data_IF_014054502601
#
_entry.id   IF_014054502601
#
_cell.length_a   1.000
_cell.length_b   1.000
_cell.length_c   1.000
_cell.angle_alpha   90.00
_cell.angle_beta   90.00
_cell.angle_gamma   90.00
#
_symmetry.space_group_name_H-M   'P 1'
#
loop_
_entity.id
_entity.type
_entity.pdbx_description
1 polymer ?
#
# COMPACT_ATOMS: atom_id res chain seq x y z
N UNK A 1 11.68 -20.09 7.25
CA UNK A 1 12.33 -18.63 7.29
C UNK A 1 11.42 -17.91 6.92
N UNK A 2 10.44 -17.30 7.85
CA UNK A 2 9.44 -16.64 7.82
C UNK A 2 9.28 -15.65 8.99
N UNK A 3 10.74 -15.37 10.06
CA UNK A 3 10.62 -14.44 11.03
C UNK A 3 11.61 -13.17 10.58
N UNK A 4 12.23 -13.23 9.74
CA UNK A 4 13.11 -12.58 9.08
C UNK A 4 12.46 -10.55 8.76
N UNK A 5 11.22 -11.20 8.39
CA UNK A 5 10.38 -9.94 7.73
C UNK A 5 9.46 -9.13 8.55
N UNK A 6 8.53 -9.80 9.67
CA UNK A 6 8.26 -9.07 11.14
C UNK A 6 8.97 -8.47 12.09
N UNK A 7 10.43 -8.97 12.47
CA UNK A 7 11.34 -8.51 13.08
C UNK A 7 11.74 -6.73 12.42
N UNK A 8 12.23 -7.03 10.95
CA UNK A 8 12.27 -5.98 10.31
C UNK A 8 11.00 -4.65 10.50
N UNK A 9 9.84 -5.44 10.31
CA UNK A 9 8.98 -4.16 10.58
C UNK A 9 8.56 -3.62 11.63
N UNK A 10 8.66 -4.33 13.03
CA UNK A 10 9.04 -4.18 14.43
C UNK A 10 10.07 -3.65 14.80
N UNK A 11 10.64 -3.24 14.13
CA UNK A 11 12.47 -2.74 14.77
C UNK A 11 11.82 -1.42 13.59
N UNK A 12 11.07 -1.23 12.72
CA UNK A 12 10.89 0.30 12.08
C UNK A 12 9.72 0.93 12.45
N UNK A 13 8.64 0.19 12.63
CA UNK A 13 7.69 0.47 14.11
C UNK A 13 8.32 1.43 15.46
N UNK A 14 9.55 0.33 15.83
CA UNK A 14 9.99 1.21 17.32
C UNK A 14 10.72 2.41 16.71
N UNK A 15 11.67 2.55 15.61
CA UNK A 15 12.37 3.39 14.95
C UNK A 15 11.30 4.65 14.64
N UNK A 16 9.93 4.45 14.03
CA UNK A 16 9.14 5.39 13.96
C UNK A 16 8.64 6.21 15.77
N UNK A 17 8.38 5.30 16.32
CA UNK A 17 8.18 5.55 18.00
C UNK A 17 8.99 6.37 19.05
N UNK A 18 9.79 6.26 18.53
CA UNK A 18 11.42 7.00 19.00
C UNK A 18 11.43 7.94 18.01
N UNK A 19 11.53 8.39 16.86
CA UNK A 19 11.71 9.48 16.05
C UNK A 19 10.79 10.16 16.46
N UNK A 20 9.48 9.99 16.97
CA UNK A 20 8.16 10.75 16.72
C UNK A 20 8.31 10.99 18.66
N UNK A 21 8.81 10.41 19.38
CA UNK A 21 8.77 10.89 21.12
C UNK A 21 9.93 12.26 20.93
N UNK A 22 11.53 11.56 20.03
CA UNK A 22 12.22 12.67 19.89
C UNK A 22 12.09 14.09 19.30
N UNK A 23 11.23 14.06 18.77
CA UNK A 23 11.36 15.07 17.15
C UNK A 23 10.07 15.15 17.08
N UNK A 24 8.84 15.03 17.38
CA UNK A 24 7.42 15.06 16.96
C UNK A 24 6.88 16.62 17.41
N UNK A 25 7.33 17.19 18.63
CA UNK A 25 6.98 18.09 19.27
C UNK A 25 7.51 19.40 18.16
N UNK A 26 8.76 19.21 17.63
CA UNK A 26 9.46 20.34 16.85
C UNK A 26 8.47 20.75 15.19
N UNK A 27 7.75 19.54 15.04
CA UNK A 27 7.28 19.93 13.77
C UNK A 27 5.61 20.27 14.15
N UNK A 28 5.11 21.14 13.15
CA UNK A 28 3.64 21.82 13.19
C UNK A 28 2.63 21.17 12.07
N UNK A 29 1.44 21.41 12.44
CA UNK A 29 0.26 20.55 11.25
C UNK A 29 0.92 21.46 9.86
N UNK A 30 1.14 22.29 10.06
CA UNK A 30 1.07 23.05 8.52
C UNK A 30 2.84 22.28 7.97
N UNK A 31 3.81 21.95 8.49
CA UNK A 31 5.21 20.87 8.04
C UNK A 31 4.34 19.91 7.88
N UNK A 32 3.43 19.35 8.16
CA UNK A 32 2.81 17.81 8.12
C UNK A 32 2.16 17.50 7.23
N UNK A 33 1.10 18.72 6.90
CA UNK A 33 -0.07 19.17 5.78
C UNK A 33 0.79 18.89 4.69
N UNK A 34 2.12 19.14 4.15
CA UNK A 34 2.43 18.63 2.63
C UNK A 34 2.71 17.60 2.34
N UNK A 35 3.16 16.82 3.70
CA UNK A 35 3.32 15.83 3.85
C UNK A 35 2.10 14.55 3.04
N UNK A 36 1.46 15.02 4.07
CA UNK A 36 -0.27 14.63 3.89
C UNK A 36 -0.72 14.85 2.31
N UNK A 37 -0.26 15.44 1.70
CA UNK A 37 -1.43 15.80 0.69
C UNK A 37 -0.14 14.87 -0.20
N UNK A 38 0.96 14.96 0.05
CA UNK A 38 2.15 13.96 -0.97
C UNK A 38 1.40 12.54 -0.63
N UNK A 39 0.97 12.11 0.62
CA UNK A 39 0.46 11.06 0.45
C UNK A 39 -0.57 10.67 0.01
N UNK A 40 -1.79 11.37 0.00
CA UNK A 40 -2.83 11.46 -0.60
C UNK A 40 -3.09 10.84 -1.98
N UNK A 41 -1.64 12.07 -3.13
CA UNK A 41 -1.53 11.70 -3.96
C UNK A 41 -0.88 10.86 -4.84
N UNK A 42 0.11 10.01 -3.74
CA UNK A 42 1.05 9.07 -4.32
C UNK A 42 -0.07 7.54 -3.98
N UNK A 43 -0.58 7.70 -2.61
CA UNK A 43 -1.87 6.56 -2.58
C UNK A 43 -3.13 6.64 -3.58
N UNK A 44 -3.79 7.43 -4.35
CA UNK A 44 -4.26 7.61 -5.35
C UNK A 44 -3.84 6.92 -7.01
N UNK A 45 -2.59 7.17 -6.69
CA UNK A 45 -2.18 7.26 -8.03
C UNK A 45 -1.62 5.31 -8.59
N UNK A 46 -1.54 4.74 -7.20
CA UNK A 46 -0.82 3.68 -6.86
C UNK A 46 -2.53 2.53 -6.85
N UNK A 47 -3.36 2.89 -5.98
CA UNK A 47 -4.37 2.63 -6.00
C UNK A 47 -5.07 2.40 -7.67
N UNK A 48 -5.11 3.23 -8.07
CA UNK A 48 -5.57 3.87 -9.73
C UNK A 48 -4.65 2.38 -10.67
N UNK A 49 -3.22 2.34 -10.69
CA UNK A 49 -2.32 1.57 -11.08
C UNK A 49 -2.93 0.07 -10.60
N UNK A 50 -2.71 -0.29 -9.61
CA UNK A 50 -2.95 -1.34 -9.48
C UNK A 50 -4.45 -1.81 -9.98
N UNK A 51 -5.43 -0.75 -9.93
CA UNK A 51 -6.79 -1.32 -10.07
C UNK A 51 -6.60 -1.89 -11.37
N UNK A 52 -6.44 -1.10 -12.24
CA UNK A 52 -6.22 -1.18 -13.59
C UNK A 52 -5.09 -2.78 -14.12
N UNK A 53 -3.81 -2.79 -13.20
CA UNK A 53 -3.83 -4.39 -13.50
C UNK A 53 -4.37 -5.39 -13.18
N UNK A 54 -5.23 -5.07 -11.98
CA UNK A 54 -6.14 -6.15 -11.60
C UNK A 54 -6.76 -6.78 -12.51
N UNK A 55 -7.92 -5.43 -13.45
CA UNK A 55 -8.98 -5.69 -13.85
C UNK A 55 -8.09 -6.35 -15.13
N UNK A 56 -7.09 -5.75 -15.92
CA UNK A 56 -6.33 -6.35 -17.26
C UNK A 56 -6.11 -8.04 -17.15
N UNK A 57 -5.05 -7.65 -16.21
CA UNK A 57 -4.34 -9.71 -15.75
C UNK A 57 -5.17 -10.43 -15.11
N UNK A 58 -5.95 -10.34 -14.54
CA UNK A 58 -7.00 -11.12 -14.09
C UNK A 58 -8.59 -10.63 -14.27
N UNK A 59 -9.53 -11.20 -15.41
CA UNK A 59 -10.71 -10.57 -15.94
C UNK A 59 -11.21 -12.37 -15.30
N UNK A 60 -10.86 -13.70 -15.13
CA UNK A 60 -11.86 -14.72 -14.44
C UNK A 60 -11.87 -14.56 -13.07
N UNK A 61 -10.54 -13.98 -12.31
CA UNK A 61 -10.67 -13.78 -10.61
C UNK A 61 -11.66 -12.26 -10.59
N UNK A 62 -11.98 -11.21 -11.22
CA UNK A 62 -12.93 -10.10 -11.17
C UNK A 62 -14.59 -11.18 -11.69
N UNK A 63 -14.44 -12.09 -12.77
CA UNK A 63 -15.55 -12.49 -13.04
C UNK A 63 -15.82 -13.40 -12.07
N UNK A 64 -15.62 -14.05 -11.10
CA UNK A 64 -15.80 -15.19 -10.00
C UNK A 64 -16.71 -14.46 -9.05
N UNK A 65 -15.84 -13.27 -8.92
CA UNK A 65 -16.47 -12.51 -7.41
C UNK A 65 -17.90 -11.91 -8.34
N UNK A 66 -17.86 -11.67 -9.14
CA UNK A 66 -19.26 -10.63 -9.80
C UNK A 66 -20.04 -11.78 -10.45
N UNK A 67 -19.84 -13.55 -10.51
CA UNK A 67 -20.55 -14.09 -11.02
C UNK A 67 -20.70 -15.41 -10.21
N UNK A 68 -21.17 -15.48 -9.05
CA UNK A 68 -21.15 -16.91 -8.39
C UNK A 68 -21.21 -18.16 -9.15
N UNK A 69 -22.07 -18.18 -9.64
CA UNK A 69 -22.27 -19.42 -10.89
C UNK A 69 -22.31 -20.39 -11.90
N UNK A 70 -21.27 -19.95 -12.65
CA UNK A 70 -20.53 -20.80 -14.13
C UNK A 70 -18.95 -20.53 -13.79
N UNK A 71 -18.13 -21.25 -13.45
CA UNK A 71 -17.23 -21.69 -14.36
C UNK A 71 -16.29 -22.74 -13.87
N UNK A 72 -17.10 -24.24 -14.18
CA UNK A 72 -16.09 -26.00 -14.99
C UNK A 72 -14.65 -25.85 -14.83
N UNK A 73 -13.63 -26.18 -14.72
CA UNK A 73 -12.11 -26.70 -14.99
C UNK A 73 -11.65 -24.99 -15.55
N UNK A 74 -10.40 -24.66 -14.49
CA UNK A 74 -9.49 -24.02 -14.60
C UNK A 74 -8.42 -24.78 -14.74
N UNK A 75 -7.86 -25.54 -16.14
CA UNK A 75 -6.83 -26.15 -16.03
C UNK A 75 -5.39 -25.82 -14.80
N UNK A 76 -5.38 -26.35 -13.79
CA UNK A 76 -4.21 -26.37 -12.70
C UNK A 76 -3.24 -26.83 -12.87
N UNK A 77 -2.24 -26.26 -13.11
CA UNK A 77 -0.89 -26.60 -12.72
C UNK A 77 -0.37 -25.83 -12.90
N UNK A 78 0.67 -25.20 -11.94
CA UNK A 78 1.72 -24.28 -11.88
C UNK A 78 1.72 -23.06 -11.87
N UNK A 79 1.16 -22.83 -13.14
CA UNK A 79 0.97 -21.26 -13.67
C UNK A 79 0.01 -20.29 -12.54
N UNK A 80 -1.06 -21.08 -12.30
CA UNK A 80 -2.11 -20.26 -11.50
C UNK A 80 -1.77 -20.20 -9.79
N UNK A 81 -0.63 -20.61 -9.44
CA UNK A 81 -0.19 -20.62 -7.92
C UNK A 81 0.78 -19.41 -8.11
N UNK A 82 1.68 -18.79 -9.35
CA UNK A 82 2.27 -17.76 -9.35
C UNK A 82 1.42 -16.42 -9.72
N UNK A 83 0.20 -16.38 -10.17
CA UNK A 83 -1.26 -15.76 -10.65
C UNK A 83 -1.78 -14.78 -9.60
N UNK A 84 -2.10 -16.29 -8.72
CA UNK A 84 -2.62 -16.01 -7.55
C UNK A 84 -1.78 -15.01 -6.70
N UNK A 85 -0.62 -15.38 -6.28
CA UNK A 85 0.68 -14.69 -4.71
C UNK A 85 0.31 -12.83 -5.83
N UNK A 86 -0.11 -13.35 -6.82
CA UNK A 86 0.83 -11.33 -7.68
C UNK A 86 -1.05 -10.88 -8.03
N UNK A 87 -1.99 -11.59 -7.80
CA UNK A 87 -3.38 -10.77 -7.54
C UNK A 87 -2.90 -10.44 -5.99
N UNK A 88 -3.03 -11.23 -4.86
CA UNK A 88 -3.03 -11.32 -3.50
C UNK A 88 -2.07 -10.03 -3.11
N UNK A 89 -1.14 -10.25 -3.83
CA UNK A 89 -0.04 -8.75 -3.77
C UNK A 89 -0.15 -7.52 -3.97
N UNK A 90 -1.20 -7.86 -5.27
CA UNK A 90 -2.11 -6.41 -5.89
C UNK A 90 -2.78 -5.69 -4.81
N UNK A 91 -3.90 -6.63 -4.29
CA UNK A 91 -4.71 -6.04 -3.94
C UNK A 91 -4.07 -5.83 -2.79
N UNK A 92 -3.61 -6.18 -1.70
CA UNK A 92 -3.12 -5.77 -0.56
C UNK A 92 -2.28 -4.57 -0.67
N UNK A 93 -1.86 -3.93 -2.19
CA UNK A 93 -1.39 -2.66 -2.46
C UNK A 93 -2.50 -1.99 -2.52
N UNK A 94 -3.82 -2.55 -2.75
CA UNK A 94 -4.94 -1.67 -2.81
C UNK A 94 -5.61 -1.23 -1.51
N UNK A 95 -6.07 -1.84 -0.74
CA UNK A 95 -6.09 -2.08 0.36
C UNK A 95 -4.86 -1.16 1.35
N UNK A 96 -4.09 -0.97 1.05
CA UNK A 96 -3.06 -0.39 2.07
C UNK A 96 -3.17 1.09 1.72
N UNK A 97 -2.90 1.39 0.17
CA UNK A 97 -3.61 2.42 -0.30
C UNK A 97 -4.56 3.13 0.39
N UNK A 98 -5.76 2.16 0.22
CA UNK A 98 -7.00 2.88 0.36
C UNK A 98 -7.08 3.43 1.66
N UNK A 99 -6.33 2.84 2.59
CA UNK A 99 -6.69 3.10 4.02
C UNK A 99 -6.04 4.10 5.00
N UNK A 100 -4.67 4.30 4.02
CA UNK A 100 -3.74 5.39 3.71
C UNK A 100 -4.34 7.04 3.93
N UNK A 101 -5.32 6.57 2.40
CA UNK A 101 -6.44 7.61 2.24
C UNK A 101 -7.49 8.01 2.47
N UNK A 102 -8.34 6.87 3.64
CA UNK A 102 -9.16 7.21 4.20
C UNK A 102 -8.83 7.46 5.78
N UNK A 103 -7.57 7.38 5.94
CA UNK A 103 -6.65 8.05 7.47
C UNK A 103 -6.67 9.41 7.49
N UNK A 104 -6.26 9.68 5.96
CA UNK A 104 -5.58 11.18 5.73
C UNK A 104 -6.49 12.36 5.51
N UNK A 105 -7.91 11.51 5.50
CA UNK A 105 -9.34 12.09 4.70
C UNK A 105 -10.40 12.39 6.24
N UNK A 106 -9.74 11.55 7.38
CA UNK A 106 -10.11 11.95 8.98
C UNK A 106 -9.43 12.52 9.33
N UNK A 107 -8.02 12.42 9.18
CA UNK A 107 -7.14 13.67 9.93
C UNK A 107 -7.42 14.65 9.48
N UNK A 108 -7.86 15.30 8.39
CA UNK A 108 -8.39 16.82 7.76
C UNK A 108 -9.64 16.92 8.23
N UNK A 109 -10.55 16.13 8.21
CA UNK A 109 -12.19 16.41 8.97
C UNK A 109 -11.67 16.56 10.64
N UNK A 110 -10.98 15.65 10.98
CA UNK A 110 -10.57 16.39 12.38
C UNK A 110 -10.13 17.48 13.01
N UNK A 111 -8.98 18.07 12.34
CA UNK A 111 -8.15 18.74 12.54
C UNK A 111 -8.90 20.30 12.84
N UNK A 112 -10.37 21.00 11.98
CA UNK A 112 -11.08 22.16 12.39
C UNK A 112 -11.78 21.88 13.51
N UNK A 113 -12.36 20.73 13.93
CA UNK A 113 -12.65 20.21 14.92
C UNK A 113 -11.99 20.25 16.52
N UNK A 114 -10.96 20.65 16.26
CA UNK A 114 -10.11 19.90 17.50
C UNK A 114 -8.94 21.44 17.73
N UNK A 115 -9.05 22.37 16.63
CA UNK A 115 -8.56 23.36 16.73
C UNK A 115 -9.30 24.53 17.44
N UNK A 116 -10.04 24.15 17.53
CA UNK A 116 -11.35 25.44 18.28
C UNK A 116 -11.94 24.82 19.72
N UNK A 117 -10.60 23.53 20.30
CA UNK A 117 -11.22 23.56 21.80
C UNK A 117 -9.79 23.79 22.75
N UNK A 118 -10.12 24.25 23.94
CA UNK A 118 -9.30 25.56 24.47
C UNK A 118 -8.18 23.62 25.25
N UNK A 119 -9.04 22.68 25.38
CA UNK A 119 -8.54 21.46 25.75
C UNK A 119 -6.91 21.21 25.13
N UNK A 120 -7.14 21.57 23.53
CA UNK A 120 -5.85 21.10 22.83
C UNK A 120 -4.43 21.99 22.77
N UNK A 121 -5.23 23.47 23.45
CA UNK A 121 -4.00 24.64 23.48
C UNK A 121 -3.02 23.87 24.87
N UNK A 122 -3.81 23.36 25.41
CA UNK A 122 -2.78 22.67 27.35
C UNK A 122 -2.18 21.73 27.05
N UNK A 123 -2.46 20.93 25.94
CA UNK A 123 -1.89 19.67 26.07
C UNK A 123 -1.29 19.43 24.22
N UNK A 124 -0.76 21.09 23.60
CA UNK A 124 -0.43 20.79 22.41
C UNK A 124 0.90 20.07 21.86
N UNK A 125 1.81 19.80 22.95
CA UNK A 125 2.54 18.73 22.55
C UNK A 125 2.80 17.32 21.95
N UNK A 126 1.66 16.64 23.16
CA UNK A 126 1.48 15.62 23.05
C UNK A 126 0.68 15.72 21.55
N UNK A 127 -0.30 16.02 21.51
CA UNK A 127 -1.24 16.17 19.73
C UNK A 127 -0.53 16.33 18.88
N UNK A 128 1.17 16.53 18.97
CA UNK A 128 2.09 17.14 18.16
C UNK A 128 2.81 16.21 17.61
N UNK A 129 3.26 15.37 18.68
CA UNK A 129 4.01 14.28 18.96
C UNK A 129 2.92 13.28 18.22
N UNK A 130 2.05 13.38 18.11
CA UNK A 130 0.70 12.27 18.14
C UNK A 130 0.54 12.14 16.91
N UNK A 131 0.65 13.40 16.11
CA UNK A 131 0.01 13.72 14.93
C UNK A 131 1.39 13.10 13.71
N UNK A 132 2.31 13.27 14.34
CA UNK A 132 4.05 13.85 13.68
C UNK A 132 4.01 11.91 13.36
N UNK A 133 3.86 10.79 14.72
CA UNK A 133 3.99 9.33 14.81
C UNK A 133 3.00 8.99 13.62
N UNK A 134 1.48 9.00 13.71
CA UNK A 134 0.53 8.65 12.59
C UNK A 134 1.21 8.84 11.38
N UNK A 135 1.46 10.82 10.72
CA UNK A 135 1.80 10.80 9.60
C UNK A 135 2.63 9.48 9.27
N UNK A 136 4.11 9.60 10.01
CA UNK A 136 4.89 8.66 9.78
C UNK A 136 4.84 7.52 9.51
N UNK A 137 3.85 6.73 10.40
CA UNK A 137 3.26 5.18 10.15
C UNK A 137 2.40 5.48 8.57
N UNK A 138 1.95 6.10 8.66
CA UNK A 138 1.45 6.07 7.13
C UNK A 138 1.76 6.64 5.89
N UNK A 139 3.00 7.01 6.52
CA UNK A 139 4.18 6.95 4.96
C UNK A 139 4.72 5.82 5.09
N UNK A 140 5.34 5.22 6.02
CA UNK A 140 5.54 3.65 6.33
C UNK A 140 4.57 2.66 5.51
N UNK A 141 3.68 2.64 5.78
CA UNK A 141 2.28 2.06 5.00
C UNK A 141 2.01 2.16 3.57
N UNK A 142 2.78 3.52 3.06
CA UNK A 142 2.40 3.74 1.59
C UNK A 142 3.96 3.38 0.71
N UNK A 143 5.21 3.56 1.77
CA UNK A 143 6.66 2.84 1.04
C UNK A 143 5.97 1.14 1.13
N UNK A 144 5.52 0.92 1.56
CA UNK A 144 5.40 -1.05 1.60
C UNK A 144 4.27 -1.16 0.22
N UNK A 145 3.70 -0.45 0.15
CA UNK A 145 2.59 -0.11 -1.22
C UNK A 145 2.91 -0.12 -2.50
N UNK A 146 3.71 0.94 -2.05
CA UNK A 146 4.73 1.67 -3.38
C UNK A 146 5.87 0.35 -3.53
N UNK A 147 6.33 -0.38 -3.18
CA UNK A 147 7.53 -1.64 -3.48
C UNK A 147 6.54 -2.64 -3.58
N UNK A 148 5.79 -3.16 -3.24
CA UNK A 148 4.55 -4.22 -3.69
C UNK A 148 4.26 -3.45 -4.79
N UNK A 149 3.88 -2.68 -5.30
CA UNK A 149 3.37 -2.52 -6.73
C UNK A 149 4.47 -2.20 -7.93
N UNK A 150 6.01 -1.96 -7.61
CA UNK A 150 7.02 -2.04 -7.88
C UNK A 150 7.31 -3.66 -8.48
N UNK A 151 7.22 -4.53 -7.26
CA UNK A 151 7.34 -5.74 -7.49
C UNK A 151 6.50 -6.52 -8.46
N UNK A 152 5.48 -6.29 -8.01
CA UNK A 152 4.74 -6.58 -8.56
C UNK A 152 4.91 -6.23 -10.66
N UNK A 153 4.88 -5.22 -10.75
CA UNK A 153 5.40 -4.66 -11.77
C UNK A 153 6.52 -5.57 -12.36
N UNK A 154 7.84 -5.82 -12.20
CA UNK A 154 8.74 -6.52 -12.57
C UNK A 154 8.42 -7.99 -12.63
N UNK A 155 8.04 -8.50 -11.74
CA UNK A 155 7.52 -9.97 -11.90
C UNK A 155 6.53 -9.84 -13.25
N UNK A 156 5.71 -9.21 -13.59
CA UNK A 156 4.98 -9.45 -14.93
C UNK A 156 6.30 -8.84 -15.74
N UNK A 157 7.15 -7.77 -16.09
CA UNK A 157 7.83 -7.96 -17.07
C UNK A 157 8.80 -9.08 -17.46
N UNK A 158 9.18 -10.10 -16.09
CA UNK A 158 10.03 -10.97 -16.29
C UNK A 158 9.19 -12.18 -16.76
N UNK A 159 7.90 -12.37 -16.50
CA UNK A 159 7.39 -13.31 -17.28
C UNK A 159 7.01 -13.19 -18.88
N UNK A 160 6.87 -11.82 -18.85
CA UNK A 160 7.12 -11.16 -20.89
C UNK A 160 8.03 -12.27 -21.36
N UNK A 161 8.95 -11.49 -20.77
CA UNK A 161 10.71 -12.05 -21.22
C UNK A 161 10.60 -13.51 -21.30
N UNK A 162 10.25 -14.01 -20.04
CA UNK A 162 10.34 -15.34 -20.27
C UNK A 162 9.46 -16.18 -21.46
N UNK A 163 8.25 -15.99 -21.27
CA UNK A 163 6.84 -16.48 -22.57
C UNK A 163 7.77 -16.26 -23.90
N UNK A 164 7.94 -14.84 -24.14
CA UNK A 164 8.67 -14.65 -25.40
C UNK A 164 9.98 -15.43 -25.87
N UNK A 165 10.89 -15.93 -24.95
CA UNK A 165 12.22 -16.43 -24.95
C UNK A 165 11.76 -18.12 -25.37
N UNK A 166 11.05 -18.52 -24.84
CA UNK A 166 10.23 -19.82 -24.86
C UNK A 166 9.43 -19.98 -26.58
N UNK A 167 8.90 -19.16 -26.56
CA UNK A 167 8.16 -18.92 -28.15
C UNK A 167 9.37 -19.24 -28.94
N UNK A 168 10.11 -18.43 -29.09
CA UNK A 168 11.02 -18.21 -30.00
C UNK A 168 12.25 -19.51 -29.80
N UNK A 169 12.21 -20.14 -28.82
CA UNK A 169 12.61 -21.60 -28.72
C UNK A 169 11.96 -22.96 -29.75
N UNK A 170 10.53 -22.35 -28.93
CA UNK A 170 9.93 -23.61 -29.46
C UNK A 170 9.75 -23.14 -31.02
N UNK A 171 10.06 -22.55 -32.10
CA UNK A 171 10.23 -21.91 -33.32
C UNK A 171 11.17 -22.60 -34.04
N UNK A 172 12.51 -23.13 -33.33
CA UNK A 172 13.35 -23.24 -33.80
C UNK A 172 13.90 -24.59 -33.74
N UNK A 173 12.53 -25.44 -33.22
CA UNK A 173 12.72 -26.88 -32.65
C UNK A 173 11.57 -27.74 -33.53
#
# INVERSE_FOLDING_TARGET
MIIKPKILHICFLLTIIAIAYLFGDKYTYADIKDILSTLQNISAMIFTIAGIWLAYIYPAAVSSIVKPSTITSINYHKETEKDIERITLIVKTIIISAIVIFSIVIINLTKPIFSNLDFISLHKHVFCKFGFFITALLVYLQIIALFSIIASNILFLNDIHDKRNKRELDKLR
#
